data_IF_051019762365
#
_entry.id   IF_051019762365
#
_cell.length_a   1.000
_cell.length_b   1.000
_cell.length_c   1.000
_cell.angle_alpha   90.00
_cell.angle_beta   90.00
_cell.angle_gamma   90.00
#
_symmetry.space_group_name_H-M   'P 1'
#
loop_
_entity.id
_entity.type
_entity.pdbx_description
1 polymer ?
#
# COMPACT_ATOMS: atom_id res chain seq x y z
N UNK A 1 -5.13 -71.00 -51.53
CA UNK A 1 -4.67 -70.45 -50.73
C UNK A 1 -4.26 -68.75 -50.53
N UNK A 2 -5.23 -68.29 -50.39
CA UNK A 2 -4.93 -66.30 -50.11
C UNK A 2 -5.52 -65.73 -49.32
N UNK A 3 -5.82 -66.63 -48.25
CA UNK A 3 -7.13 -65.95 -46.89
C UNK A 3 -6.39 -65.99 -45.72
N UNK A 4 -4.73 -66.47 -45.66
CA UNK A 4 -4.41 -66.50 -44.37
C UNK A 4 -3.02 -64.86 -44.36
N UNK A 5 -2.74 -64.11 -45.52
CA UNK A 5 -1.41 -63.47 -45.61
C UNK A 5 -2.60 -62.22 -44.95
N UNK A 6 -3.60 -61.66 -45.25
CA UNK A 6 -4.38 -60.50 -44.89
C UNK A 6 -4.92 -60.38 -43.57
N UNK A 7 -4.48 -61.58 -43.08
CA UNK A 7 -4.88 -61.21 -41.63
C UNK A 7 -3.83 -61.40 -40.07
N UNK A 8 -2.94 -61.58 -40.69
CA UNK A 8 -1.72 -60.99 -40.36
C UNK A 8 -1.45 -59.60 -40.42
N UNK A 9 -1.14 -58.91 -41.29
CA UNK A 9 -1.21 -57.47 -41.91
C UNK A 9 -2.31 -56.28 -40.92
N UNK A 10 -3.22 -56.71 -40.72
CA UNK A 10 -4.43 -56.01 -39.84
C UNK A 10 -4.15 -56.42 -38.74
N UNK A 11 -3.85 -57.22 -37.74
CA UNK A 11 -3.14 -57.06 -36.38
C UNK A 11 -2.18 -56.66 -36.46
N UNK A 12 -0.91 -56.38 -37.19
CA UNK A 12 0.01 -55.65 -36.87
C UNK A 12 0.36 -54.03 -37.32
N UNK A 13 -0.82 -53.57 -38.05
CA UNK A 13 -1.20 -52.33 -38.16
C UNK A 13 -2.17 -51.66 -36.61
N UNK A 14 -3.52 -53.07 -35.82
CA UNK A 14 -3.95 -52.84 -34.99
C UNK A 14 -2.74 -52.38 -33.79
N UNK A 15 -1.79 -53.20 -33.84
CA UNK A 15 -0.78 -53.46 -32.58
C UNK A 15 0.19 -52.11 -32.48
N UNK A 16 0.26 -51.86 -33.83
CA UNK A 16 0.98 -50.48 -34.01
C UNK A 16 0.31 -48.95 -33.38
N UNK A 17 -0.88 -49.12 -34.16
CA UNK A 17 -1.63 -47.78 -33.59
C UNK A 17 -1.97 -48.16 -31.98
N UNK A 18 -2.43 -48.96 -31.52
CA UNK A 18 -2.42 -49.20 -29.61
C UNK A 18 -1.15 -48.81 -29.67
N UNK A 19 0.08 -49.06 -30.02
CA UNK A 19 1.58 -48.44 -29.56
C UNK A 19 1.52 -46.80 -29.92
N UNK A 20 1.20 -46.24 -30.82
CA UNK A 20 1.18 -44.87 -30.95
C UNK A 20 0.42 -44.18 -29.97
N UNK A 21 -0.60 -44.64 -29.91
CA UNK A 21 -1.34 -44.19 -28.71
C UNK A 21 -0.95 -43.86 -27.51
N UNK A 22 -0.16 -45.01 -27.06
CA UNK A 22 0.13 -45.43 -25.65
C UNK A 22 1.38 -44.43 -25.85
N UNK A 23 2.23 -44.20 -26.50
CA UNK A 23 3.14 -43.19 -26.29
C UNK A 23 3.10 -42.02 -26.34
N UNK A 24 2.01 -41.46 -27.09
CA UNK A 24 1.35 -40.07 -27.12
C UNK A 24 0.51 -39.73 -26.01
N UNK A 25 0.00 -40.67 -25.38
CA UNK A 25 -0.54 -40.92 -23.90
C UNK A 25 0.53 -40.12 -22.54
N UNK A 26 1.80 -40.51 -22.70
CA UNK A 26 2.35 -40.90 -21.87
C UNK A 26 3.52 -39.51 -22.14
N UNK A 27 3.93 -39.17 -22.92
CA UNK A 27 4.55 -38.10 -23.51
C UNK A 27 3.53 -36.48 -22.51
N UNK A 28 2.36 -36.72 -23.30
CA UNK A 28 1.45 -35.03 -22.70
C UNK A 28 1.66 -34.93 -21.29
N UNK A 29 1.17 -36.38 -20.55
CA UNK A 29 1.08 -35.95 -19.13
C UNK A 29 2.63 -35.45 -18.51
N UNK A 30 3.25 -36.05 -19.03
CA UNK A 30 4.59 -35.86 -18.47
C UNK A 30 4.78 -34.01 -18.78
N UNK A 31 4.93 -34.00 -19.90
CA UNK A 31 4.77 -32.36 -20.22
C UNK A 31 3.97 -31.57 -19.72
N UNK A 32 2.70 -31.78 -19.33
CA UNK A 32 2.18 -30.94 -18.45
C UNK A 32 2.24 -31.22 -17.14
N UNK A 33 2.92 -32.26 -16.56
CA UNK A 33 3.51 -32.17 -15.46
C UNK A 33 4.62 -31.59 -14.90
N UNK A 34 5.47 -31.02 -15.89
CA UNK A 34 7.33 -30.64 -16.21
C UNK A 34 6.50 -28.96 -16.01
N UNK A 35 5.23 -28.78 -17.03
CA UNK A 35 5.12 -27.28 -17.19
C UNK A 35 3.97 -27.10 -15.46
N UNK A 36 3.48 -27.04 -15.11
CA UNK A 36 2.62 -27.43 -14.06
C UNK A 36 3.83 -26.71 -12.88
N UNK A 37 5.32 -27.90 -12.93
CA UNK A 37 5.78 -27.70 -12.06
C UNK A 37 6.87 -26.13 -12.47
N UNK A 38 7.23 -25.71 -13.66
CA UNK A 38 8.10 -24.83 -14.03
C UNK A 38 6.77 -23.49 -13.48
N UNK A 39 5.78 -23.41 -13.76
CA UNK A 39 4.93 -22.61 -13.59
C UNK A 39 4.63 -22.35 -12.37
N UNK A 40 4.67 -23.43 -11.00
CA UNK A 40 4.56 -23.06 -9.75
C UNK A 40 6.09 -22.39 -9.13
N UNK A 41 6.79 -22.97 -9.74
CA UNK A 41 8.68 -22.34 -9.50
C UNK A 41 8.50 -20.91 -9.73
N UNK A 42 8.12 -20.78 -10.92
CA UNK A 42 7.82 -19.63 -11.65
C UNK A 42 7.11 -18.17 -10.46
N UNK A 43 5.84 -18.71 -10.34
CA UNK A 43 5.42 -18.31 -9.14
C UNK A 43 5.57 -17.92 -7.71
N UNK A 44 5.80 -19.05 -7.28
CA UNK A 44 7.06 -19.17 -6.12
C UNK A 44 8.51 -17.67 -6.18
N UNK A 45 8.90 -17.81 -7.29
CA UNK A 45 10.33 -17.05 -7.47
C UNK A 45 9.70 -15.49 -7.53
N UNK A 46 8.79 -15.65 -8.61
CA UNK A 46 7.86 -13.77 -8.93
C UNK A 46 7.21 -13.36 -7.30
N UNK A 47 6.42 -14.26 -6.62
CA UNK A 47 6.27 -13.67 -5.31
C UNK A 47 7.53 -13.58 -4.64
N UNK A 48 8.33 -14.54 -4.41
CA UNK A 48 9.71 -13.72 -3.67
C UNK A 48 9.93 -12.71 -3.92
N UNK A 49 10.13 -12.46 -5.10
CA UNK A 49 10.65 -11.08 -5.65
C UNK A 49 9.55 -10.08 -5.90
N UNK A 50 8.63 -10.11 -5.52
CA UNK A 50 7.77 -8.43 -5.00
C UNK A 50 7.46 -8.54 -3.88
N UNK A 51 7.90 -9.70 -2.88
CA UNK A 51 8.20 -9.43 -1.18
C UNK A 51 9.30 -9.23 -1.14
N UNK A 52 10.59 -9.22 -1.46
CA UNK A 52 12.16 -8.21 -1.44
C UNK A 52 11.97 -6.98 -2.11
N UNK A 53 10.96 -6.78 -3.55
CA UNK A 53 11.00 -5.57 -3.91
C UNK A 53 10.32 -4.39 -2.56
N UNK A 54 8.89 -5.62 -2.17
CA UNK A 54 7.93 -4.33 -1.51
C UNK A 54 9.03 -4.01 -0.15
N UNK A 55 10.32 -5.15 0.03
CA UNK A 55 10.83 -4.99 1.67
C UNK A 55 11.93 -3.73 1.09
N UNK A 56 12.50 -3.61 -0.07
CA UNK A 56 13.49 -2.52 -0.44
C UNK A 56 13.42 -1.32 -0.31
N UNK A 57 11.91 -1.04 -1.27
CA UNK A 57 10.86 0.04 -1.02
C UNK A 57 10.16 0.85 0.31
N UNK A 58 9.78 -0.20 1.01
CA UNK A 58 9.83 0.39 2.96
C UNK A 58 11.03 0.70 3.57
N UNK A 59 11.61 -0.02 3.20
CA UNK A 59 13.11 0.31 3.66
C UNK A 59 14.02 1.62 3.41
N UNK A 60 13.83 2.14 2.09
CA UNK A 60 14.43 3.15 1.11
C UNK A 60 13.85 4.43 1.52
N UNK A 61 11.93 4.32 1.68
CA UNK A 61 11.14 5.25 2.48
C UNK A 61 11.67 5.97 3.82
N UNK A 62 11.78 4.83 4.21
CA UNK A 62 11.67 4.67 6.14
C UNK A 62 13.47 5.67 6.20
N UNK A 63 14.47 4.83 5.35
CA UNK A 63 15.71 5.48 5.65
C UNK A 63 15.57 6.87 5.11
N UNK A 64 14.78 7.65 4.01
CA UNK A 64 14.85 8.79 3.45
C UNK A 64 14.50 9.48 5.21
N UNK A 65 13.32 8.77 5.71
CA UNK A 65 12.64 10.48 6.64
C UNK A 65 13.49 10.56 7.67
N UNK A 66 15.31 9.57 7.78
CA UNK A 66 16.04 9.65 9.08
C UNK A 66 16.38 11.43 8.52
N UNK A 67 16.36 11.76 9.82
CA UNK A 67 17.25 13.28 10.13
C UNK A 67 15.86 13.97 10.59
N UNK A 68 16.33 15.46 11.43
CA UNK A 68 15.20 16.53 11.82
C UNK A 68 14.18 17.30 10.68
N UNK A 69 13.10 17.76 11.19
CA UNK A 69 12.19 18.14 10.24
C UNK A 69 11.91 19.40 11.14
N UNK A 70 11.38 20.57 10.50
CA UNK A 70 10.59 21.16 10.94
C UNK A 70 9.41 21.53 10.27
N UNK A 71 8.21 21.56 11.05
CA UNK A 71 6.87 22.08 10.26
C UNK A 71 6.62 23.37 9.30
N UNK A 72 6.54 22.96 8.00
CA UNK A 72 6.72 24.51 6.91
C UNK A 72 5.09 24.69 6.58
N UNK A 73 4.18 23.89 6.23
CA UNK A 73 2.43 23.54 6.06
C UNK A 73 1.45 22.66 6.01
N UNK A 74 0.91 23.26 6.34
CA UNK A 74 -0.46 22.49 6.40
C UNK A 74 -1.69 23.09 5.24
N UNK A 75 -2.20 22.27 3.87
CA UNK A 75 -3.15 22.77 3.02
C UNK A 75 -4.19 21.52 3.04
N UNK A 76 -4.92 22.01 3.06
CA UNK A 76 -6.10 20.95 2.36
C UNK A 76 -6.63 21.22 1.45
N UNK A 77 -6.57 20.27 0.21
CA UNK A 77 -6.64 19.84 -0.98
C UNK A 77 -8.22 19.67 -1.34
N UNK A 78 -9.44 20.18 -0.80
CA UNK A 78 -10.57 19.53 -0.99
C UNK A 78 -11.30 19.70 -2.51
N UNK A 79 -12.22 18.95 -2.70
CA UNK A 79 -13.31 19.35 -3.69
C UNK A 79 -14.62 19.16 -3.69
N UNK A 80 -15.53 19.75 -4.25
CA UNK A 80 -17.10 19.48 -4.13
C UNK A 80 -17.88 19.63 -2.56
N UNK A 81 -17.20 20.40 -1.66
CA UNK A 81 -18.37 20.42 -0.29
C UNK A 81 -17.30 21.43 0.42
N UNK A 82 -17.86 22.00 1.76
CA UNK A 82 -17.75 22.44 2.67
C UNK A 82 -16.28 23.59 2.77
N UNK A 83 -15.69 23.86 1.50
CA UNK A 83 -14.26 24.26 1.33
C UNK A 83 -13.55 24.79 2.69
N UNK A 84 -14.50 25.63 3.13
CA UNK A 84 -14.16 27.01 3.86
C UNK A 84 -14.17 26.19 5.32
N UNK A 85 -14.73 25.49 5.64
CA UNK A 85 -14.66 24.80 7.15
C UNK A 85 -13.62 24.35 7.60
N UNK A 86 -13.41 22.86 7.01
CA UNK A 86 -11.87 22.49 7.08
C UNK A 86 -10.54 23.23 6.46
N UNK A 87 -10.74 24.13 5.85
CA UNK A 87 -9.42 25.15 5.65
C UNK A 87 -9.46 25.91 6.76
N UNK A 88 -10.47 26.28 7.58
CA UNK A 88 -10.54 26.86 8.38
C UNK A 88 -9.57 26.54 10.13
N UNK A 89 -10.65 25.17 10.12
CA UNK A 89 -9.54 23.91 11.02
C UNK A 89 -8.48 23.88 10.62
N UNK A 90 -8.05 23.56 8.97
CA UNK A 90 -6.66 23.35 9.48
C UNK A 90 -5.79 25.00 9.54
N UNK A 91 -5.97 25.71 8.69
CA UNK A 91 -5.09 27.21 9.40
C UNK A 91 -5.12 27.42 10.67
N UNK A 92 -6.48 27.37 11.79
CA UNK A 92 -6.08 27.17 13.40
C UNK A 92 -5.65 25.85 13.99
N UNK A 93 -4.95 24.77 12.84
CA UNK A 93 -4.55 23.54 13.60
C UNK A 93 -3.11 24.29 12.85
N UNK A 94 -2.60 24.50 11.92
CA UNK A 94 -1.29 25.03 11.44
C UNK A 94 -0.34 26.04 12.27
N UNK A 95 -1.42 27.14 13.28
CA UNK A 95 -0.38 28.16 13.82
C UNK A 95 -0.31 27.47 15.10
N UNK A 96 -0.70 26.51 15.08
CA UNK A 96 -0.45 25.25 16.96
C UNK A 96 0.96 24.38 16.24
N UNK A 97 0.75 24.31 15.23
CA UNK A 97 1.85 23.47 14.76
C UNK A 97 3.04 24.58 14.31
N UNK A 98 2.81 25.74 14.29
CA UNK A 98 4.38 26.55 14.49
C UNK A 98 5.65 26.10 15.31
N UNK A 99 6.68 25.81 14.54
CA UNK A 99 7.89 25.72 15.54
C UNK A 99 7.82 24.00 16.04
N UNK A 100 6.69 23.03 15.66
CA UNK A 100 6.60 21.67 15.48
C UNK A 100 7.97 21.32 15.24
N UNK A 101 8.87 20.46 15.60
CA UNK A 101 9.95 19.42 15.32
C UNK A 101 10.00 18.12 15.42
N UNK A 102 9.92 17.39 14.16
CA UNK A 102 10.07 16.21 14.05
C UNK A 102 11.28 15.73 14.32
N UNK A 103 11.96 14.62 14.40
CA UNK A 103 13.13 14.15 14.47
C UNK A 103 12.85 12.18 14.32
N UNK A 104 13.55 11.64 13.17
CA UNK A 104 13.48 10.45 12.93
C UNK A 104 14.86 9.87 13.03
N UNK A 105 15.19 8.81 14.03
CA UNK A 105 16.20 8.02 13.92
C UNK A 105 15.91 6.30 13.94
N UNK A 106 16.97 5.41 13.63
CA UNK A 106 16.94 4.50 13.74
C UNK A 106 18.23 3.65 14.60
N UNK A 107 17.75 2.98 15.68
CA UNK A 107 18.48 2.27 16.31
C UNK A 107 17.91 0.42 16.38
N UNK A 108 19.13 -0.22 15.61
CA UNK A 108 18.88 -1.75 15.52
C UNK A 108 18.21 -1.17 13.73
N UNK A 109 17.03 -2.67 13.95
CA UNK A 109 15.94 -2.58 12.82
C UNK A 109 15.00 -1.78 13.06
N UNK A 110 15.00 -1.26 13.98
CA UNK A 110 13.97 -0.38 14.84
C UNK A 110 13.46 0.90 14.47
N UNK A 111 12.67 2.02 13.47
CA UNK A 111 12.67 3.44 13.30
C UNK A 111 11.91 4.16 14.84
N UNK A 112 12.45 4.79 15.18
CA UNK A 112 12.10 6.08 16.22
C UNK A 112 12.00 7.28 15.98
N UNK A 113 10.67 7.61 16.13
CA UNK A 113 10.60 9.18 16.18
C UNK A 113 10.52 9.97 17.66
N UNK A 114 10.73 11.28 17.36
CA UNK A 114 10.08 12.69 18.75
C UNK A 114 9.82 13.57 17.53
N UNK A 115 8.46 13.90 18.62
CA UNK A 115 7.97 15.30 18.24
C UNK A 115 7.77 15.94 19.38
N UNK A 116 8.72 17.57 19.26
CA UNK A 116 8.29 18.36 19.69
C UNK A 116 8.24 19.77 19.27
N UNK A 117 7.08 20.40 20.20
CA UNK A 117 6.88 21.90 20.18
C UNK A 117 6.30 22.50 21.69
N UNK A 118 6.17 24.07 21.78
CA UNK A 118 6.22 24.55 22.96
C UNK A 118 4.97 23.78 23.66
N UNK A 119 3.75 22.45 22.63
CA UNK A 119 2.73 22.44 23.49
C UNK A 119 2.67 20.85 23.49
N UNK A 120 3.87 20.12 22.93
CA UNK A 120 3.63 18.38 22.93
C UNK A 120 4.81 18.26 22.97
N UNK A 121 5.05 16.98 23.55
CA UNK A 121 6.10 16.38 23.40
C UNK A 121 5.62 14.38 22.86
N UNK A 122 6.48 14.16 21.99
CA UNK A 122 5.86 13.09 21.94
C UNK A 122 7.03 11.97 21.09
N UNK A 123 7.18 10.94 22.03
CA UNK A 123 8.22 9.24 21.26
C UNK A 123 7.34 8.49 21.56
N UNK A 124 8.07 7.81 20.25
CA UNK A 124 7.81 6.64 19.60
C UNK A 124 8.61 5.55 18.38
N UNK A 125 7.27 4.61 18.14
CA UNK A 125 8.18 3.56 17.02
C UNK A 125 7.32 4.02 15.86
N UNK A 126 8.71 3.84 14.78
CA UNK A 126 7.77 4.28 13.47
C UNK A 126 7.64 2.86 12.47
N UNK A 127 6.75 2.81 11.82
CA UNK A 127 6.76 1.78 10.92
C UNK A 127 5.92 1.90 9.59
N UNK A 128 6.90 1.98 8.27
CA UNK A 128 6.22 2.20 6.75
C UNK A 128 5.80 1.30 5.89
N UNK A 129 4.42 1.35 5.67
CA UNK A 129 4.11 -0.31 5.12
C UNK A 129 3.34 0.08 3.68
N UNK A 130 4.03 -0.05 2.40
CA UNK A 130 3.33 0.60 1.40
C UNK A 130 3.05 1.87 1.19
N UNK A 131 4.45 2.75 1.71
CA UNK A 131 3.74 4.23 1.45
C UNK A 131 2.92 4.86 2.10
N UNK A 132 2.38 4.37 3.79
CA UNK A 132 1.97 4.58 4.99
C UNK A 132 3.39 4.26 5.87
N UNK A 133 2.94 5.37 6.56
CA UNK A 133 3.32 5.30 8.10
C UNK A 133 2.28 5.26 9.21
N UNK A 134 2.70 4.43 9.87
CA UNK A 134 1.99 4.29 11.29
C UNK A 134 2.93 4.73 12.53
N UNK A 135 2.53 5.69 13.64
CA UNK A 135 3.10 5.81 14.58
C UNK A 135 2.48 5.01 15.58
N UNK A 136 3.32 4.84 16.60
CA UNK A 136 3.29 3.84 17.70
C UNK A 136 3.56 4.95 18.88
N UNK A 137 2.65 5.61 19.67
CA UNK A 137 3.37 6.15 20.35
C UNK A 137 4.09 5.24 21.91
N UNK A 138 5.45 5.77 22.55
CA UNK A 138 5.60 5.06 23.89
C UNK A 138 5.34 6.09 24.91
N UNK A 139 5.21 7.48 24.35
CA UNK A 139 5.19 8.40 25.47
C UNK A 139 3.99 9.59 24.79
N UNK A 140 3.25 10.44 25.34
CA UNK A 140 3.13 11.58 24.59
C UNK A 140 1.46 11.08 23.61
N UNK A 141 1.13 12.56 22.77
CA UNK A 141 0.13 12.43 21.82
C UNK A 141 0.62 11.31 20.94
N UNK A 142 -0.31 10.97 20.08
CA UNK A 142 -0.35 10.61 18.54
C UNK A 142 0.03 11.73 18.19
N UNK A 143 0.98 11.22 17.03
CA UNK A 143 1.60 12.46 16.06
C UNK A 143 0.05 12.59 15.43
N UNK A 144 -1.10 11.80 14.39
CA UNK A 144 -2.01 12.09 13.94
C UNK A 144 -3.01 12.57 14.70
N UNK A 145 -3.18 12.74 16.05
CA UNK A 145 -4.23 13.20 17.19
C UNK A 145 -3.70 14.73 16.83
N UNK A 146 -2.51 14.99 17.00
CA UNK A 146 -1.86 16.42 16.92
C UNK A 146 -2.03 17.12 15.57
N UNK A 147 -1.80 16.63 14.39
CA UNK A 147 -1.89 16.55 12.96
C UNK A 147 -3.18 17.26 12.41
N UNK A 148 -4.24 15.67 12.56
CA UNK A 148 -5.58 15.63 12.15
C UNK A 148 -6.66 15.63 12.62
N UNK A 149 -6.60 15.61 14.18
CA UNK A 149 -7.55 15.77 14.85
C UNK A 149 -8.80 16.59 14.32
N UNK A 150 -8.44 17.69 13.93
CA UNK A 150 -9.83 18.73 13.20
C UNK A 150 -10.31 17.77 12.07
N UNK A 151 -9.80 16.58 11.42
CA UNK A 151 -11.12 16.30 10.67
C UNK A 151 -11.57 15.20 11.74
N UNK A 152 -11.69 14.79 12.85
CA UNK A 152 -12.73 13.90 13.93
C UNK A 152 -13.99 14.33 13.54
N UNK A 153 -14.96 12.97 13.43
CA UNK A 153 -16.40 13.72 13.00
C UNK A 153 -16.47 14.02 11.02
N UNK A 154 -15.73 13.97 10.14
CA UNK A 154 -16.06 13.99 8.99
C UNK A 154 -15.95 12.31 8.42
N UNK A 155 -16.68 12.22 7.94
CA UNK A 155 -16.81 11.05 7.42
C UNK A 155 -16.55 11.23 5.95
N UNK A 156 -16.31 9.67 5.32
CA UNK A 156 -16.15 9.59 4.21
C UNK A 156 -17.14 8.20 3.89
N UNK A 157 -17.17 8.43 2.47
CA UNK A 157 -18.11 7.36 1.86
C UNK A 157 -16.77 6.40 1.15
N UNK A 158 -17.23 4.66 0.93
CA UNK A 158 -16.39 4.05 0.11
C UNK A 158 -18.03 3.21 -0.07
N UNK A 159 -17.99 3.07 -1.90
CA UNK A 159 -19.00 2.45 -2.17
C UNK A 159 -17.85 0.55 -2.38
N UNK A 160 -19.04 -0.11 -1.79
CA UNK A 160 -18.50 -1.67 -1.53
C UNK A 160 -19.20 -2.51 -2.98
N UNK A 161 -18.57 -3.28 -3.40
CA UNK A 161 -18.61 -4.01 -4.50
C UNK A 161 -20.44 -4.73 -4.64
N UNK A 162 -20.81 -4.64 -3.89
CA UNK A 162 -22.36 -5.03 -3.80
C UNK A 162 -23.39 -3.89 -4.25
N UNK A 163 -22.74 -3.04 -4.15
CA UNK A 163 -22.63 -1.64 -4.83
C UNK A 163 -23.64 -0.39 -3.71
N UNK A 164 -23.46 -1.36 -2.57
CA UNK A 164 -23.80 -0.58 -0.94
C UNK A 164 -22.66 0.52 -1.14
N UNK A 165 -23.40 1.83 -0.22
CA UNK A 165 -22.51 2.65 0.47
C UNK A 165 -21.88 2.52 2.03
N UNK A 166 -21.22 2.37 2.28
CA UNK A 166 -20.53 2.53 3.84
C UNK A 166 -20.37 4.21 4.12
N UNK A 167 -20.74 4.60 4.95
CA UNK A 167 -19.99 5.57 5.65
C UNK A 167 -19.53 5.42 6.43
N UNK A 168 -17.93 5.90 6.63
CA UNK A 168 -17.37 5.73 7.95
C UNK A 168 -16.50 6.90 8.58
N UNK A 169 -16.47 7.15 9.59
CA UNK A 169 -15.52 8.07 10.04
C UNK A 169 -14.19 8.03 9.15
N UNK A 170 -13.59 9.33 9.47
CA UNK A 170 -11.90 9.52 8.37
C UNK A 170 -11.04 8.79 9.67
N UNK A 171 -9.98 7.97 9.45
CA UNK A 171 -9.45 7.43 10.34
C UNK A 171 -7.99 7.86 10.40
N UNK A 172 -7.46 8.91 11.04
CA UNK A 172 -6.21 9.79 10.86
C UNK A 172 -4.71 8.59 11.34
N UNK A 173 -4.72 7.69 11.69
CA UNK A 173 -4.02 6.49 12.39
C UNK A 173 -2.65 6.11 10.97
N UNK A 174 -3.46 5.86 10.01
CA UNK A 174 -2.74 5.54 8.64
C UNK A 174 -2.65 6.47 8.01
N UNK A 175 -1.61 7.07 7.68
CA UNK A 175 -0.96 8.93 6.88
C UNK A 175 -0.18 7.96 5.87
N UNK A 176 -0.25 8.73 4.35
CA UNK A 176 1.02 8.66 3.59
C UNK A 176 1.95 9.37 3.86
N UNK A 177 2.65 9.05 3.18
CA UNK A 177 4.10 9.56 3.74
C UNK A 177 4.71 9.68 2.11
N UNK A 178 5.43 11.08 2.27
CA UNK A 178 6.19 11.23 0.59
C UNK A 178 7.64 11.82 1.31
N UNK A 179 8.46 11.64 0.46
CA UNK A 179 10.35 12.53 1.17
C UNK A 179 10.47 12.81 -0.54
N UNK A 180 10.83 13.88 -0.57
CA UNK A 180 11.12 14.57 -1.80
C UNK A 180 12.62 15.33 -1.68
N UNK A 181 13.13 14.97 -1.38
CA UNK A 181 14.56 16.04 -1.26
C UNK A 181 14.58 16.44 0.35
N UNK A 182 14.41 17.74 0.41
CA UNK A 182 14.11 18.34 1.89
C UNK A 182 12.75 18.26 2.34
N UNK A 183 11.44 17.73 1.72
CA UNK A 183 10.68 17.92 1.52
C UNK A 183 9.81 16.82 2.70
N UNK A 184 9.49 16.20 4.02
CA UNK A 184 8.68 15.44 4.31
C UNK A 184 7.02 15.65 4.17
N UNK A 185 6.27 14.94 3.56
CA UNK A 185 5.37 15.38 3.53
C UNK A 185 4.47 13.88 3.98
N UNK A 186 2.99 14.30 4.98
CA UNK A 186 2.15 13.45 5.53
C UNK A 186 0.79 13.66 5.28
N UNK A 187 0.64 12.95 4.87
CA UNK A 187 -1.14 13.10 3.60
C UNK A 187 -2.45 11.88 4.49
N UNK A 188 -3.14 12.86 4.33
CA UNK A 188 -4.41 11.91 4.65
C UNK A 188 -5.49 12.21 3.68
N UNK A 189 -5.79 11.05 3.18
CA UNK A 189 -6.59 11.02 2.21
C UNK A 189 -8.04 11.30 2.88
N UNK A 190 -8.73 12.22 2.49
CA UNK A 190 -10.21 12.26 2.70
C UNK A 190 -11.51 11.31 1.96
N UNK A 191 -10.88 10.37 1.26
CA UNK A 191 -12.19 9.43 0.78
C UNK A 191 -13.05 9.67 -0.50
N UNK A 192 -14.02 9.08 -0.55
CA UNK A 192 -14.80 9.92 -1.64
C UNK A 192 -16.28 10.23 -0.79
N UNK A 193 -16.70 11.09 -1.74
CA UNK A 193 -17.98 11.35 -1.23
C UNK A 193 -19.27 11.22 -2.59
N UNK A 194 -20.16 10.69 -2.46
CA UNK A 194 -21.37 11.06 -3.29
C UNK A 194 -22.01 12.38 -3.60
N UNK A 195 -21.85 13.16 -4.80
CA UNK A 195 -22.38 14.76 -4.85
C UNK A 195 -23.26 13.97 -6.31
N UNK A 196 -23.92 15.38 -6.75
CA UNK A 196 -24.88 15.16 -7.26
C UNK A 196 -24.47 14.98 -9.06
N UNK A 197 -22.88 15.26 -9.21
CA UNK A 197 -22.62 14.70 -10.41
C UNK A 197 -21.63 13.27 -10.18
N UNK A 198 -22.45 12.66 -9.27
CA UNK A 198 -21.42 11.56 -8.86
C UNK A 198 -20.72 11.21 -8.25
N UNK A 199 -19.78 9.96 -8.01
CA UNK A 199 -18.26 9.41 -6.73
C UNK A 199 -17.38 10.80 -7.05
N UNK A 200 -16.72 11.44 -6.24
CA UNK A 200 -16.50 12.46 -5.88
C UNK A 200 -15.28 12.17 -4.83
N UNK A 201 -13.81 12.18 -5.82
CA UNK A 201 -12.63 12.05 -4.33
C UNK A 201 -12.90 13.68 -4.06
N UNK A 202 -13.04 13.83 -2.42
CA UNK A 202 -13.05 14.99 -1.76
C UNK A 202 -11.45 15.21 -1.49
N UNK A 203 -10.60 14.86 -1.51
CA UNK A 203 -9.12 14.92 -1.63
C UNK A 203 -8.64 15.12 -0.67
N UNK A 204 -7.29 15.14 -0.04
CA UNK A 204 -6.52 15.03 0.57
C UNK A 204 -5.95 16.36 1.62
N UNK A 205 -5.47 16.02 2.60
CA UNK A 205 -4.68 17.09 3.82
C UNK A 205 -3.36 16.49 3.74
N UNK A 206 -2.47 17.49 2.71
CA UNK A 206 -0.95 17.27 3.53
C UNK A 206 -0.42 18.27 4.64
N UNK A 207 0.62 17.75 5.20
CA UNK A 207 1.21 18.29 6.05
C UNK A 207 2.65 18.03 6.15
N UNK A 208 3.45 19.42 5.59
CA UNK A 208 4.35 19.27 4.79
C UNK A 208 5.56 19.46 6.24
N UNK A 209 6.67 19.07 5.98
CA UNK A 209 7.78 19.61 7.02
C UNK A 209 9.10 19.69 6.03
N UNK A 210 9.63 20.45 6.42
CA UNK A 210 11.31 20.60 5.93
C UNK A 210 12.68 20.32 6.60
N UNK A 211 13.18 19.81 6.11
CA UNK A 211 14.17 19.23 6.51
C UNK A 211 15.16 20.21 7.54
N UNK A 212 15.96 19.76 8.62
CA UNK A 212 16.93 21.21 9.11
C UNK A 212 17.88 20.13 9.65
N UNK A 213 19.09 21.00 9.90
CA UNK A 213 20.19 20.27 10.00
C UNK A 213 20.41 19.94 11.92
#
# INVERSE_FOLDING_TARGET
MHFQTDRIKAKTLISFSILILAFTGCTSVEYQRMQNERDTRREVYEDARRKEFRKRSRNLAAHNMLGKWQFFELVVEERGGSEDILKTKAALTASKLKGLRLRFWKNGDNYFYRLENVIAKSYGTSKTWSGQLQFHPISGSQIPDLIFNFVKGTHKQVLLSDGEVDTMMIDAKIMGVAVKGTQLDLELDLGMVLSPEGWLRRGNIRCSFQRIE
#
